data_IF_674147264071
#
_entry.id   IF_674147264071
#
_cell.length_a   1.000
_cell.length_b   1.000
_cell.length_c   1.000
_cell.angle_alpha   90.00
_cell.angle_beta   90.00
_cell.angle_gamma   90.00
#
_symmetry.space_group_name_H-M   'P 1'
#
loop_
_entity.id
_entity.type
_entity.pdbx_description
1 polymer ?
#
# COMPACT_ATOMS: atom_id res chain seq x y z
N UNK A 1 -31.30 -4.49 38.97
CA UNK A 1 -32.02 -5.96 38.47
C UNK A 1 -32.01 -6.62 37.44
N UNK A 2 -31.39 -7.65 37.40
CA UNK A 2 -30.69 -8.25 36.28
C UNK A 2 -31.86 -9.53 36.12
N UNK A 3 -32.72 -9.61 35.08
CA UNK A 3 -33.33 -10.92 35.30
C UNK A 3 -32.54 -11.49 34.09
N UNK A 4 -32.17 -12.71 34.72
CA UNK A 4 -31.57 -14.28 34.00
C UNK A 4 -33.21 -14.60 33.60
N UNK A 5 -33.06 -15.05 31.84
CA UNK A 5 -34.39 -15.40 31.79
C UNK A 5 -33.55 -16.82 31.39
N UNK A 6 -34.42 -18.13 31.88
CA UNK A 6 -33.95 -19.49 31.96
C UNK A 6 -34.03 -19.85 30.21
N UNK A 7 -32.97 -20.92 30.02
CA UNK A 7 -32.93 -21.77 29.06
C UNK A 7 -33.76 -22.95 29.64
N UNK A 8 -35.07 -23.15 28.49
CA UNK A 8 -35.97 -24.35 28.81
C UNK A 8 -35.62 -25.06 27.40
N UNK A 9 -34.75 -25.33 27.15
CA UNK A 9 -34.16 -26.71 25.64
C UNK A 9 -35.06 -27.59 26.18
N UNK A 10 -36.66 -27.80 26.29
CA UNK A 10 -37.25 -28.99 26.71
C UNK A 10 -37.64 -29.86 25.17
N UNK A 11 -37.15 -30.79 24.39
CA UNK A 11 -37.61 -31.41 23.05
C UNK A 11 -38.38 -32.48 23.28
N UNK A 12 -39.90 -31.96 22.89
CA UNK A 12 -40.91 -32.77 22.67
C UNK A 12 -40.89 -32.99 21.28
N UNK A 13 -40.82 -34.25 20.75
CA UNK A 13 -40.79 -35.22 19.70
C UNK A 13 -42.29 -35.31 19.57
N UNK A 14 -42.79 -34.55 18.38
CA UNK A 14 -44.54 -35.08 18.28
C UNK A 14 -44.21 -36.15 17.85
N UNK A 15 -44.84 -37.06 17.89
CA UNK A 15 -45.14 -38.50 17.34
C UNK A 15 -46.19 -38.09 15.82
N UNK A 16 -45.69 -38.63 14.89
CA UNK A 16 -46.90 -38.44 14.07
C UNK A 16 -47.94 -39.60 13.61
N UNK A 17 -49.15 -39.33 14.68
CA UNK A 17 -50.18 -40.05 14.92
C UNK A 17 -51.51 -39.12 14.94
N UNK A 18 -52.26 -38.61 13.72
CA UNK A 18 -53.25 -37.97 13.67
C UNK A 18 -53.23 -36.09 13.19
N UNK A 19 -53.15 -36.12 12.30
CA UNK A 19 -53.94 -35.17 11.40
C UNK A 19 -55.05 -34.79 11.58
N UNK A 20 -55.63 -34.08 12.75
CA UNK A 20 -56.83 -32.99 12.77
C UNK A 20 -57.09 -32.40 11.75
N UNK A 21 -57.72 -32.30 10.69
CA UNK A 21 -58.23 -31.83 9.22
C UNK A 21 -58.96 -30.59 9.96
N UNK A 22 -58.80 -29.30 10.69
CA UNK A 22 -59.48 -28.65 10.81
C UNK A 22 -60.35 -27.94 9.61
N UNK A 23 -60.96 -27.62 9.39
CA UNK A 23 -62.71 -26.84 8.39
C UNK A 23 -62.41 -25.13 8.25
N UNK A 24 -61.94 -24.99 6.60
CA UNK A 24 -60.96 -24.04 6.74
C UNK A 24 -61.57 -22.67 7.08
N UNK A 25 -62.37 -22.53 7.82
CA UNK A 25 -62.68 -21.19 8.70
C UNK A 25 -63.30 -21.13 9.85
N UNK A 26 -61.99 -21.36 10.90
CA UNK A 26 -61.79 -21.31 12.28
C UNK A 26 -61.27 -20.32 12.87
N UNK A 27 -61.34 -19.96 13.64
CA UNK A 27 -60.87 -18.37 14.03
C UNK A 27 -59.13 -18.90 14.73
N UNK A 28 -59.59 -20.45 15.37
CA UNK A 28 -58.04 -21.13 15.65
C UNK A 28 -56.91 -21.15 14.55
N UNK A 29 -57.99 -21.46 13.49
CA UNK A 29 -56.41 -21.91 12.51
C UNK A 29 -55.88 -20.23 11.82
N UNK A 30 -56.86 -19.28 11.96
CA UNK A 30 -56.09 -18.25 11.47
C UNK A 30 -55.43 -17.69 12.26
N UNK A 31 -56.05 -18.57 14.03
CA UNK A 31 -54.45 -17.28 14.85
C UNK A 31 -53.51 -17.96 14.70
N UNK A 32 -53.26 -19.56 14.68
CA UNK A 32 -52.19 -20.72 14.22
C UNK A 32 -51.58 -19.85 13.38
N UNK A 33 -51.84 -19.59 12.07
CA UNK A 33 -51.41 -18.85 10.96
C UNK A 33 -50.86 -17.87 11.44
N UNK A 34 -51.39 -17.07 11.87
CA UNK A 34 -50.56 -15.37 12.42
C UNK A 34 -49.53 -15.78 13.42
N UNK A 35 -50.33 -16.22 14.24
CA UNK A 35 -48.63 -16.51 15.21
C UNK A 35 -47.54 -17.30 14.44
N UNK A 36 -47.43 -18.38 13.61
CA UNK A 36 -46.40 -18.77 12.46
C UNK A 36 -45.68 -17.88 12.41
N UNK A 37 -46.58 -16.64 11.21
CA UNK A 37 -45.91 -15.11 10.41
C UNK A 37 -45.44 -14.98 11.70
N UNK A 38 -45.71 -14.69 12.62
CA UNK A 38 -44.89 -14.01 13.68
C UNK A 38 -43.87 -13.98 14.14
N UNK A 39 -44.02 -15.68 14.53
CA UNK A 39 -42.30 -16.49 14.48
C UNK A 39 -41.64 -16.06 13.53
N UNK A 40 -41.86 -16.30 12.34
CA UNK A 40 -40.77 -16.12 10.98
C UNK A 40 -40.41 -14.77 11.21
N UNK A 41 -41.45 -13.90 11.50
CA UNK A 41 -40.92 -12.62 11.11
C UNK A 41 -40.23 -11.95 12.42
N UNK A 42 -40.32 -12.14 13.60
CA UNK A 42 -39.19 -12.32 14.53
C UNK A 42 -37.86 -13.55 14.05
N UNK A 43 -37.76 -14.38 13.69
CA UNK A 43 -36.65 -15.09 12.86
C UNK A 43 -35.89 -14.05 12.11
N UNK A 44 -36.59 -13.56 11.46
CA UNK A 44 -36.03 -12.96 10.28
C UNK A 44 -35.33 -11.33 10.84
N UNK A 45 -36.24 -10.74 11.95
CA UNK A 45 -35.42 -9.69 11.95
C UNK A 45 -34.15 -10.06 13.09
N UNK A 46 -34.01 -11.40 14.04
CA UNK A 46 -33.32 -11.95 14.65
C UNK A 46 -32.11 -11.94 13.70
N UNK A 47 -32.13 -12.54 12.50
CA UNK A 47 -31.29 -13.06 11.07
C UNK A 47 -30.64 -11.32 11.26
N UNK A 48 -31.37 -10.79 10.73
CA UNK A 48 -30.78 -9.54 10.11
C UNK A 48 -29.87 -8.62 11.01
N UNK A 49 -30.82 -8.88 12.76
CA UNK A 49 -29.56 -8.08 13.43
C UNK A 49 -28.44 -9.04 13.47
N UNK A 50 -28.58 -10.10 13.19
CA UNK A 50 -26.84 -10.89 13.63
C UNK A 50 -26.44 -10.48 12.39
N UNK A 51 -26.78 -10.09 11.37
CA UNK A 51 -26.22 -9.77 9.74
C UNK A 51 -25.49 -8.52 10.08
N UNK A 52 -26.38 -7.37 10.44
CA UNK A 52 -26.12 -6.26 10.53
C UNK A 52 -24.59 -6.29 11.71
N UNK A 53 -24.99 -6.89 12.93
CA UNK A 53 -23.56 -7.29 13.51
C UNK A 53 -22.80 -6.99 13.34
N UNK A 54 -22.37 -8.32 12.64
CA UNK A 54 -21.30 -9.14 11.78
C UNK A 54 -20.63 -8.31 10.81
N UNK A 55 -22.23 -7.37 9.97
CA UNK A 55 -21.07 -6.49 9.30
C UNK A 55 -20.05 -5.20 9.87
N UNK A 56 -20.94 -4.48 10.53
CA UNK A 56 -20.03 -4.13 11.54
C UNK A 56 -18.94 -4.10 12.39
N UNK A 57 -19.10 -5.64 12.99
CA UNK A 57 -17.36 -6.28 13.64
C UNK A 57 -16.78 -6.48 12.46
N UNK A 58 -17.26 -6.55 11.36
CA UNK A 58 -15.99 -6.94 10.02
C UNK A 58 -15.70 -5.89 9.73
N UNK A 59 -16.07 -4.44 9.64
CA UNK A 59 -15.31 -2.95 9.45
C UNK A 59 -14.59 -2.54 10.58
N UNK A 60 -15.10 -2.79 11.61
CA UNK A 60 -13.89 -2.87 13.23
C UNK A 60 -12.83 -3.39 12.64
N UNK A 61 -12.91 -4.75 12.10
CA UNK A 61 -11.62 -5.41 12.10
C UNK A 61 -10.60 -4.98 11.15
N UNK A 62 -11.33 -4.64 9.92
CA UNK A 62 -10.96 -4.24 8.77
C UNK A 62 -10.09 -2.81 8.74
N UNK A 63 -10.96 -1.70 9.53
CA UNK A 63 -10.44 -0.45 10.21
C UNK A 63 -8.80 -0.75 11.04
N UNK A 64 -8.95 -1.87 12.01
CA UNK A 64 -8.10 -2.71 12.98
C UNK A 64 -6.34 -3.00 11.70
N UNK A 65 -6.71 -3.92 10.73
CA UNK A 65 -5.92 -4.19 9.69
C UNK A 65 -4.91 -3.06 8.87
N UNK A 66 -6.09 -2.73 8.62
CA UNK A 66 -5.58 -0.98 7.84
C UNK A 66 -4.74 -0.03 9.03
N UNK A 67 -4.55 -0.59 9.89
CA UNK A 67 -3.74 0.60 10.88
C UNK A 67 -2.80 -0.40 10.88
N UNK A 68 -2.82 -1.53 11.15
CA UNK A 68 -1.53 -2.73 11.52
C UNK A 68 -0.24 -2.13 10.05
N UNK A 69 -1.07 -2.36 8.58
CA UNK A 69 -0.97 -2.70 7.59
C UNK A 69 0.11 -1.22 7.65
N UNK A 70 -1.43 -0.12 7.80
CA UNK A 70 0.15 1.40 7.36
C UNK A 70 0.78 1.64 8.33
N UNK A 71 0.99 1.25 9.40
CA UNK A 71 1.99 1.01 10.47
C UNK A 71 2.94 0.62 10.03
N UNK A 72 2.79 -0.60 9.61
CA UNK A 72 4.41 -1.80 9.24
C UNK A 72 4.94 -1.10 7.63
N UNK A 73 4.02 -0.39 6.73
CA UNK A 73 4.19 0.51 5.20
C UNK A 73 5.42 1.68 5.85
N UNK A 74 4.77 2.53 6.88
CA UNK A 74 5.74 3.57 7.65
C UNK A 74 6.95 3.14 8.18
N UNK A 75 7.08 2.01 8.93
CA UNK A 75 7.63 1.20 9.56
C UNK A 75 9.42 1.16 8.07
N UNK A 76 8.73 0.14 6.79
CA UNK A 76 9.11 -0.21 6.32
C UNK A 76 10.19 1.10 5.53
N UNK A 77 9.21 2.06 5.20
CA UNK A 77 9.62 3.06 4.17
C UNK A 77 11.21 4.27 5.76
N UNK A 78 10.89 4.11 6.76
CA UNK A 78 11.42 4.83 7.54
C UNK A 78 12.98 3.91 7.63
N UNK A 79 13.01 2.71 7.60
CA UNK A 79 14.25 1.91 7.37
C UNK A 79 14.31 1.32 5.77
N UNK A 80 13.85 2.03 5.13
CA UNK A 80 14.25 1.72 3.60
C UNK A 80 15.86 1.99 3.63
N UNK A 81 16.93 1.53 2.70
CA UNK A 81 17.82 2.30 1.92
C UNK A 81 17.30 3.84 1.76
N UNK A 82 18.46 4.51 1.16
CA UNK A 82 18.67 5.78 0.82
C UNK A 82 17.73 6.02 -0.94
N UNK A 83 18.43 4.73 -1.28
CA UNK A 83 17.56 4.82 -2.65
C UNK A 83 16.56 3.95 -3.08
N UNK A 84 15.54 3.70 -1.93
CA UNK A 84 14.40 3.12 -1.89
C UNK A 84 14.85 1.60 -2.05
N UNK A 85 15.44 1.09 -2.30
CA UNK A 85 15.51 -0.06 -3.28
C UNK A 85 15.07 -1.35 -2.24
N UNK A 86 14.39 -2.34 -2.92
CA UNK A 86 14.11 -3.24 -2.72
C UNK A 86 12.48 -2.92 -1.14
N UNK A 87 11.82 -2.14 -1.63
CA UNK A 87 10.87 -1.40 -0.41
C UNK A 87 9.58 -1.89 -0.75
N UNK A 88 9.00 -1.96 -1.78
CA UNK A 88 7.85 -2.53 -2.89
C UNK A 88 7.87 -4.59 -2.84
N UNK A 89 9.24 -4.58 -2.66
CA UNK A 89 9.23 -6.20 -2.50
C UNK A 89 9.07 -6.35 -1.11
N UNK A 90 10.17 -5.83 -0.10
CA UNK A 90 9.89 -6.53 1.29
C UNK A 90 8.61 -6.58 1.75
N UNK A 91 7.80 -5.52 1.47
CA UNK A 91 6.48 -5.02 1.77
C UNK A 91 5.76 -5.86 1.26
N UNK A 92 5.42 -6.46 0.07
CA UNK A 92 4.00 -6.86 -1.11
C UNK A 92 4.86 -8.25 -1.45
N UNK A 93 5.93 -8.44 -1.25
CA UNK A 93 6.58 -9.67 -2.15
C UNK A 93 6.55 -9.52 -3.41
N UNK A 94 6.45 -10.36 -4.53
CA UNK A 94 6.27 -10.70 -5.96
C UNK A 94 5.48 -11.29 -6.32
N UNK A 95 4.60 -10.92 -6.87
CA UNK A 95 3.17 -11.59 -7.89
C UNK A 95 4.07 -11.70 -9.31
N UNK A 96 3.54 -13.01 -9.98
CA UNK A 96 3.62 -13.02 -11.11
C UNK A 96 2.67 -12.79 -12.10
N UNK A 97 2.72 -11.40 -13.08
CA UNK A 97 1.66 -10.89 -13.71
C UNK A 97 1.10 -11.62 -15.06
N UNK A 98 1.49 -12.67 -15.10
CA UNK A 98 0.76 -13.49 -16.26
C UNK A 98 -0.50 -14.55 -15.33
N UNK A 99 0.13 -14.85 -14.18
CA UNK A 99 -0.56 -15.77 -13.88
C UNK A 99 -1.72 -15.39 -12.23
N UNK A 100 -1.33 -14.05 -12.19
CA UNK A 100 -1.36 -13.46 -10.68
C UNK A 100 -1.18 -14.24 -9.62
N UNK A 101 -0.23 -15.22 -9.40
CA UNK A 101 0.13 -15.70 -8.16
C UNK A 101 1.11 -14.92 -7.54
N UNK A 102 1.13 -15.58 -6.29
CA UNK A 102 2.31 -14.79 -5.27
C UNK A 102 3.67 -15.45 -5.53
N UNK A 103 4.42 -15.57 -6.22
CA UNK A 103 5.69 -15.82 -6.20
C UNK A 103 6.77 -15.61 -5.28
N UNK A 104 6.63 -14.53 -4.42
CA UNK A 104 7.44 -14.48 -3.37
C UNK A 104 6.77 -13.78 -2.30
N UNK A 105 6.26 -14.19 -1.10
CA UNK A 105 5.53 -13.62 -0.11
C UNK A 105 6.40 -12.36 0.24
N UNK A 106 5.91 -11.09 0.81
CA UNK A 106 6.18 -9.99 1.43
C UNK A 106 5.79 -10.26 2.91
N UNK A 107 6.08 -8.74 3.43
CA UNK A 107 5.47 -8.78 5.07
C UNK A 107 4.18 -8.67 5.31
N UNK A 108 3.13 -8.15 4.02
CA UNK A 108 1.76 -8.06 3.79
C UNK A 108 1.16 -9.08 4.12
N UNK A 109 1.65 -10.79 3.21
CA UNK A 109 1.29 -11.76 3.11
C UNK A 109 1.44 -12.43 4.89
N UNK A 110 2.64 -12.11 5.82
CA UNK A 110 2.97 -12.96 6.78
C UNK A 110 1.68 -11.87 7.95
N UNK A 111 1.90 -10.74 7.96
CA UNK A 111 0.82 -9.71 8.92
C UNK A 111 -0.68 -10.36 8.62
N UNK A 112 -1.35 -10.32 7.22
CA UNK A 112 -2.68 -10.66 7.13
C UNK A 112 -3.04 -11.90 7.11
N UNK A 113 -1.90 -12.73 7.19
CA UNK A 113 -2.15 -14.20 7.67
C UNK A 113 -2.56 -14.15 9.39
N UNK A 114 -1.48 -13.69 9.93
CA UNK A 114 -1.60 -13.68 11.60
C UNK A 114 -2.84 -13.02 11.68
N UNK A 115 -3.29 -11.74 11.02
CA UNK A 115 -4.93 -11.16 11.69
C UNK A 115 -5.49 -11.44 11.44
N UNK A 116 -5.83 -12.32 10.37
CA UNK A 116 -6.72 -13.79 10.16
C UNK A 116 -6.70 -14.61 10.72
N UNK A 117 -6.06 -15.24 11.81
CA UNK A 117 -5.83 -16.20 13.00
C UNK A 117 -6.37 -15.46 14.21
N UNK A 118 -5.78 -13.92 14.38
CA UNK A 118 -6.63 -13.14 15.90
C UNK A 118 -8.09 -13.07 15.36
N UNK A 119 -8.78 -13.06 14.10
CA UNK A 119 -9.93 -12.77 14.61
C UNK A 119 -11.16 -13.99 14.21
N UNK A 120 -12.37 -13.21 14.95
CA UNK A 120 -13.60 -14.33 15.10
C UNK A 120 -13.28 -15.14 14.15
N UNK A 121 -13.92 -16.39 13.97
CA UNK A 121 -14.22 -17.62 12.40
C UNK A 121 -15.30 -16.86 11.65
N UNK A 122 -16.56 -16.18 12.35
CA UNK A 122 -17.35 -15.65 11.18
C UNK A 122 -16.93 -14.37 10.69
N UNK A 123 -16.25 -14.08 11.36
CA UNK A 123 -15.55 -12.63 10.28
C UNK A 123 -14.22 -12.60 9.15
N UNK A 124 -13.78 -14.22 9.09
CA UNK A 124 -12.54 -14.48 8.64
C UNK A 124 -12.53 -14.60 7.26
N UNK A 125 -14.07 -14.84 6.55
CA UNK A 125 -14.24 -14.94 5.38
C UNK A 125 -14.71 -13.74 4.80
N UNK A 126 -15.09 -12.71 5.22
CA UNK A 126 -15.31 -11.48 4.92
C UNK A 126 -14.06 -10.42 5.05
N UNK A 127 -13.25 -10.66 6.04
CA UNK A 127 -11.64 -10.26 6.05
C UNK A 127 -10.66 -11.02 4.98
N UNK A 128 -11.09 -11.75 4.76
CA UNK A 128 -10.00 -13.12 3.68
C UNK A 128 -10.67 -12.11 2.02
N UNK A 129 -11.76 -11.94 1.83
CA UNK A 129 -11.99 -11.17 0.38
C UNK A 129 -11.48 -9.84 0.14
N UNK A 130 -11.01 -9.05 1.28
CA UNK A 130 -11.06 -8.02 0.99
C UNK A 130 -9.15 -8.26 0.68
N UNK A 131 -8.30 -9.46 0.62
CA UNK A 131 -6.58 -9.30 0.51
C UNK A 131 -6.38 -8.91 -0.81
N UNK A 132 -6.88 -9.21 -1.83
CA UNK A 132 -6.23 -8.75 -3.04
C UNK A 132 -6.32 -7.23 -3.04
N UNK A 133 -7.73 -6.82 -2.78
CA UNK A 133 -7.93 -5.13 -3.35
C UNK A 133 -6.67 -4.71 -2.07
N UNK A 134 -6.83 -5.15 -0.86
CA UNK A 134 -5.70 -4.69 0.40
C UNK A 134 -4.09 -4.66 -0.46
N UNK A 135 -3.55 -5.82 -0.91
CA UNK A 135 -2.88 -5.92 -1.59
C UNK A 135 -1.95 -4.86 -2.77
N UNK A 136 -3.25 -4.95 -3.76
CA UNK A 136 -2.87 -4.14 -4.77
C UNK A 136 -2.56 -2.77 -4.52
N UNK A 137 -4.25 -2.25 -3.44
CA UNK A 137 -3.69 -0.59 -2.76
C UNK A 137 -2.05 -0.12 -2.44
N UNK A 138 -2.34 -1.38 -1.39
CA UNK A 138 -0.22 -0.91 -0.84
C UNK A 138 0.68 -1.13 -1.73
N UNK A 139 0.83 -2.17 -2.56
CA UNK A 139 1.65 -2.76 -3.77
C UNK A 139 1.90 -1.22 -4.59
N UNK A 140 1.04 -0.61 -4.90
CA UNK A 140 0.81 1.10 -5.45
C UNK A 140 1.92 2.21 -4.85
N UNK A 141 1.00 2.45 -3.58
CA UNK A 141 1.70 3.08 -2.48
C UNK A 141 3.45 2.77 -2.47
N UNK A 142 3.58 1.63 -2.02
CA UNK A 142 5.01 1.50 -1.77
C UNK A 142 5.88 1.45 -3.17
N UNK A 143 5.61 0.84 -4.49
CA UNK A 143 6.35 1.07 -5.57
C UNK A 143 6.05 2.59 -5.51
N UNK A 144 5.17 3.56 -5.64
CA UNK A 144 5.85 5.16 -5.81
C UNK A 144 6.36 5.62 -5.06
N UNK A 145 6.46 5.15 -3.65
CA UNK A 145 7.30 5.71 -2.74
C UNK A 145 8.69 5.12 -3.04
N UNK A 146 9.09 3.93 -3.68
CA UNK A 146 10.34 3.71 -3.66
C UNK A 146 10.98 4.04 -5.15
N UNK A 147 9.65 4.11 -6.13
CA UNK A 147 10.19 5.30 -7.16
C UNK A 147 10.85 6.71 -6.95
N UNK A 148 10.00 7.19 -6.15
CA UNK A 148 10.07 8.71 -5.41
C UNK A 148 11.48 8.50 -5.33
N UNK A 149 12.24 7.83 -4.07
CA UNK A 149 13.24 8.04 -3.59
C UNK A 149 14.17 7.32 -4.08
N UNK A 150 14.04 6.85 -5.34
CA UNK A 150 14.78 6.27 -6.63
C UNK A 150 15.45 8.05 -7.10
N UNK A 151 14.11 8.54 -7.72
CA UNK A 151 14.56 10.09 -8.31
C UNK A 151 15.22 10.50 -7.68
N UNK A 152 14.92 10.30 -6.31
CA UNK A 152 15.57 11.91 -4.79
C UNK A 152 16.73 11.41 -4.83
N UNK A 153 17.61 10.43 -5.01
CA UNK A 153 18.56 9.95 -4.30
C UNK A 153 19.67 9.77 -5.96
N UNK A 154 19.13 9.46 -7.07
CA UNK A 154 19.43 10.14 -8.07
C UNK A 154 20.17 11.93 -8.61
N UNK A 155 19.01 12.36 -8.25
CA UNK A 155 19.42 13.82 -8.60
C UNK A 155 20.13 14.16 -6.96
N UNK A 156 20.32 13.97 -6.01
CA UNK A 156 21.29 14.14 -4.68
C UNK A 156 22.53 13.70 -5.38
N UNK A 157 23.36 12.76 -6.04
CA UNK A 157 23.96 11.96 -6.26
C UNK A 157 24.38 12.93 -7.51
N UNK A 158 23.82 13.36 -8.43
CA UNK A 158 24.20 13.90 -9.74
C UNK A 158 24.74 15.57 -9.40
N UNK A 159 23.73 16.05 -8.14
CA UNK A 159 24.44 17.06 -7.41
C UNK A 159 25.62 16.86 -6.77
N UNK A 160 25.77 15.71 -5.98
CA UNK A 160 27.47 15.65 -5.42
C UNK A 160 28.29 15.68 -6.41
N UNK A 161 27.97 15.08 -8.04
CA UNK A 161 29.34 15.07 -8.78
C UNK A 161 29.10 15.87 -9.47
N UNK A 162 28.34 16.56 -9.69
CA UNK A 162 28.44 18.10 -10.46
C UNK A 162 29.38 18.46 -9.49
N UNK A 163 28.54 19.11 -8.25
CA UNK A 163 29.94 19.78 -7.12
C UNK A 163 31.07 19.30 -7.32
N UNK A 164 31.57 18.38 -7.21
CA UNK A 164 32.50 18.38 -7.01
C UNK A 164 33.58 18.36 -8.50
N UNK A 165 32.83 18.37 -9.40
CA UNK A 165 33.54 18.62 -11.08
C UNK A 165 33.51 20.05 -11.33
N UNK A 166 32.49 20.52 -10.55
CA UNK A 166 32.74 22.13 -11.04
C UNK A 166 34.10 22.68 -9.77
N UNK A 167 34.05 22.03 -8.32
CA UNK A 167 35.17 22.55 -7.39
C UNK A 167 36.56 22.53 -8.03
N UNK A 168 36.56 20.62 -8.91
CA UNK A 168 38.25 20.16 -9.73
C UNK A 168 38.19 21.39 -10.64
N UNK A 169 37.57 22.46 -11.59
CA UNK A 169 37.85 23.43 -12.07
C UNK A 169 38.11 24.50 -12.00
N UNK A 170 37.52 24.85 -10.85
CA UNK A 170 38.25 25.89 -9.87
C UNK A 170 39.34 25.52 -9.12
N UNK A 171 39.51 24.73 -9.24
CA UNK A 171 41.10 24.37 -8.35
C UNK A 171 42.20 24.68 -9.54
N UNK A 172 41.61 23.63 -10.88
CA UNK A 172 42.66 23.15 -11.90
C UNK A 172 43.64 24.60 -11.97
N UNK A 173 44.63 24.43 -13.25
CA UNK A 173 44.74 25.22 -13.99
C UNK A 173 44.23 25.75 -14.79
N UNK A 174 43.30 27.16 -15.28
CA UNK A 174 42.38 26.78 -16.11
C UNK A 174 42.68 27.36 -17.66
N UNK A 175 43.91 27.39 -17.88
CA UNK A 175 44.50 26.86 -19.20
C UNK A 175 44.82 25.27 -19.55
N UNK A 176 44.50 24.65 -18.66
CA UNK A 176 44.75 23.13 -18.43
C UNK A 176 43.07 22.67 -19.05
N UNK A 177 43.25 23.00 -20.92
CA UNK A 177 41.74 22.83 -21.12
C UNK A 177 41.52 20.94 -21.11
N UNK A 178 42.55 20.21 -21.36
CA UNK A 178 41.93 18.61 -20.96
C UNK A 178 41.59 18.48 -19.83
N UNK A 179 41.73 18.84 -18.57
CA UNK A 179 41.63 18.73 -17.53
C UNK A 179 39.98 19.44 -17.20
N UNK A 180 39.74 20.84 -17.33
CA UNK A 180 38.11 20.78 -18.19
C UNK A 180 37.49 20.21 -18.71
N UNK A 181 37.53 19.47 -20.07
CA UNK A 181 37.20 18.75 -21.05
C UNK A 181 36.33 17.48 -20.17
N UNK A 182 37.83 17.04 -19.66
CA UNK A 182 37.26 15.82 -18.63
C UNK A 182 36.28 15.75 -17.69
N UNK A 183 36.50 17.09 -16.98
CA UNK A 183 35.55 17.08 -15.96
C UNK A 183 34.22 17.73 -16.50
N UNK A 184 34.53 18.58 -17.28
CA UNK A 184 32.65 18.32 -17.77
C UNK A 184 32.09 17.55 -18.78
N UNK A 185 32.68 16.19 -19.48
CA UNK A 185 32.33 15.41 -19.87
C UNK A 185 32.26 14.22 -18.98
N UNK A 186 32.45 13.94 -17.85
CA UNK A 186 31.85 13.66 -16.76
C UNK A 186 30.31 13.33 -16.41
N UNK A 187 30.38 15.02 -15.73
CA UNK A 187 29.09 15.76 -15.71
C UNK A 187 27.75 14.86 -16.51
N UNK A 188 28.31 15.47 -18.25
CA UNK A 188 27.40 14.79 -18.95
C UNK A 188 27.21 13.64 -19.50
N UNK A 189 28.12 12.20 -18.80
CA UNK A 189 28.31 11.30 -18.84
C UNK A 189 27.01 10.81 -17.80
N UNK A 190 27.04 11.71 -16.57
CA UNK A 190 26.16 11.11 -15.65
C UNK A 190 24.77 11.40 -15.91
N UNK A 191 24.99 12.94 -16.45
CA UNK A 191 23.46 13.33 -16.93
C UNK A 191 22.63 12.40 -17.89
N UNK A 192 23.76 11.64 -18.99
CA UNK A 192 22.84 10.69 -19.97
C UNK A 192 22.45 9.14 -19.21
N UNK A 193 23.01 8.69 -18.02
CA UNK A 193 22.82 7.71 -16.79
C UNK A 193 21.80 8.07 -16.06
N UNK A 194 21.07 9.27 -16.19
CA UNK A 194 20.04 9.68 -15.35
C UNK A 194 18.37 9.23 -16.15
N UNK A 195 17.42 8.88 -15.18
CA UNK A 195 16.23 8.36 -16.11
C UNK A 195 15.39 10.16 -15.87
N UNK A 196 15.60 10.72 -17.38
CA UNK A 196 15.42 12.39 -17.57
C UNK A 196 14.51 12.04 -18.84
N UNK A 197 13.52 12.08 -19.18
CA UNK A 197 12.79 13.09 -20.28
C UNK A 197 13.53 13.48 -21.45
N UNK A 198 13.89 13.21 -22.56
CA UNK A 198 14.71 13.77 -23.50
C UNK A 198 14.87 15.76 -23.35
N UNK A 199 13.36 16.05 -23.25
CA UNK A 199 13.64 17.93 -23.21
C UNK A 199 14.33 18.24 -21.87
N UNK A 200 14.28 17.84 -20.66
CA UNK A 200 14.80 17.70 -19.37
C UNK A 200 16.25 17.46 -19.70
N UNK A 201 16.74 16.40 -20.56
CA UNK A 201 17.96 15.78 -20.44
C UNK A 201 18.84 17.05 -20.96
N UNK A 202 18.56 18.03 -22.30
CA UNK A 202 18.89 18.77 -23.36
C UNK A 202 18.72 19.94 -22.39
N UNK A 203 17.77 20.01 -21.35
CA UNK A 203 17.80 21.27 -20.65
C UNK A 203 19.28 21.20 -19.10
N UNK A 204 19.52 20.22 -18.93
CA UNK A 204 20.49 19.36 -17.44
C UNK A 204 21.77 19.80 -18.63
N UNK A 205 21.84 19.39 -19.78
CA UNK A 205 23.39 19.47 -20.29
C UNK A 205 23.74 20.79 -20.62
N UNK A 206 22.62 21.92 -21.25
CA UNK A 206 22.94 22.94 -21.40
C UNK A 206 23.30 23.49 -20.27
N UNK A 207 22.55 23.53 -18.97
CA UNK A 207 23.07 24.57 -17.93
C UNK A 207 24.12 23.66 -17.23
N UNK A 208 24.44 22.58 -17.22
CA UNK A 208 25.75 22.21 -16.88
C UNK A 208 27.00 22.61 -18.11
N UNK A 209 26.57 22.20 -19.18
CA UNK A 209 27.71 23.15 -20.20
C UNK A 209 27.87 24.87 -19.49
N UNK A 210 26.84 25.06 -19.39
CA UNK A 210 27.36 27.05 -19.17
C UNK A 210 27.58 27.22 -17.70
N UNK A 211 27.19 26.29 -16.32
CA UNK A 211 28.04 25.95 -14.99
C UNK A 211 29.62 26.29 -15.24
N UNK A 212 29.87 24.87 -16.61
CA UNK A 212 31.31 24.84 -16.26
C UNK A 212 32.05 25.77 -16.82
N UNK A 213 30.99 26.27 -17.65
CA UNK A 213 32.43 27.42 -18.33
C UNK A 213 32.55 28.83 -17.70
N UNK A 214 31.15 29.22 -16.99
CA UNK A 214 31.49 30.00 -15.84
C UNK A 214 32.40 29.48 -14.79
N UNK A 215 32.51 28.40 -14.17
CA UNK A 215 33.36 28.19 -13.71
C UNK A 215 34.37 28.82 -14.14
N UNK A 216 35.00 28.19 -14.99
CA UNK A 216 36.41 28.20 -15.64
C UNK A 216 36.78 29.82 -16.27
N UNK A 217 35.62 30.52 -16.42
CA UNK A 217 36.11 32.07 -16.25
C UNK A 217 36.57 32.65 -15.18
N UNK A 218 35.47 31.91 -14.19
CA UNK A 218 36.03 32.97 -13.07
C UNK A 218 37.10 32.23 -12.34
N UNK A 219 37.84 31.15 -12.50
CA UNK A 219 39.02 30.76 -12.51
C UNK A 219 40.44 31.48 -13.65
N UNK A 220 39.86 31.59 -14.62
CA UNK A 220 40.96 32.63 -15.59
C UNK A 220 41.15 34.26 -15.31
N UNK A 221 39.96 34.74 -14.66
CA UNK A 221 40.29 36.12 -14.22
C UNK A 221 40.93 36.08 -12.70
N UNK A 222 40.62 34.67 -11.71
CA UNK A 222 41.07 34.81 -10.47
C UNK A 222 42.57 35.09 -10.79
N UNK A 223 43.06 33.90 -12.07
CA UNK A 223 44.31 34.37 -11.98
C UNK A 223 45.43 34.99 -12.95
N UNK A 224 44.44 36.18 -13.57
CA UNK A 224 44.88 36.68 -14.36
C UNK A 224 43.63 37.77 -14.30
N UNK A 225 43.37 39.15 -13.57
CA UNK A 225 41.93 40.10 -13.64
C UNK A 225 41.70 41.17 -14.57
N UNK A 226 43.21 41.18 -15.44
CA UNK A 226 42.88 41.86 -16.52
C UNK A 226 42.16 41.71 -18.31
N UNK A 227 42.18 40.01 -18.09
CA UNK A 227 41.70 39.54 -19.12
C UNK A 227 40.27 39.04 -19.08
#
# INVERSE_FOLDING_TARGET
>A
MVHIIPLFVGERRLDTGNAVQYPGSSPVGEAMQQFGDRWQAAAERYEQRKAQQQAFDTEIAARRLNGELAKAEADAVANAPADGAGLHEAMYGQVDPYTGQVVKTGLFDTLFGNFLKQVPPELRASIASRKEALREAGSHRMALQQNQRRKQYEQDQAAEVHSAELNNIARSDPNDTAAFDASRQRGLDLIAKMDLDPQIRLQAEAAWRASTAKQRMQALIAQDPRR
#
